data_IF_312631906051
#
_entry.id   IF_312631906051
#
_cell.length_a   1.000
_cell.length_b   1.000
_cell.length_c   1.000
_cell.angle_alpha   90.00
_cell.angle_beta   90.00
_cell.angle_gamma   90.00
#
_symmetry.space_group_name_H-M   'P 1'
#
loop_
_entity.id
_entity.type
_entity.pdbx_description
1 polymer ?
#
# COMPACT_ATOMS: atom_id res chain seq x y z
N UNK A 1 9.87 -11.48 -3.96
CA UNK A 1 10.19 -10.31 -3.26
C UNK A 1 8.90 -9.40 -2.39
N UNK A 2 10.02 -8.68 -1.37
CA UNK A 2 8.40 -8.32 -0.43
C UNK A 2 8.82 -6.72 -0.46
N UNK A 3 7.63 -5.68 -0.52
CA UNK A 3 7.89 -4.49 -0.67
C UNK A 3 7.56 -4.18 -1.69
N UNK A 4 8.01 -2.08 -2.18
CA UNK A 4 8.04 -1.67 -0.59
C UNK A 4 7.10 -0.05 -1.00
N UNK A 5 5.78 -0.11 -0.32
CA UNK A 5 5.56 0.96 -0.09
C UNK A 5 6.00 2.01 0.56
N UNK A 6 6.63 3.21 0.84
CA UNK A 6 7.06 4.54 1.81
C UNK A 6 5.94 4.74 2.91
N UNK A 7 5.89 4.29 4.07
CA UNK A 7 4.96 4.51 5.09
C UNK A 7 4.51 5.82 5.03
N UNK A 8 5.38 6.74 4.68
CA UNK A 8 5.14 8.08 4.54
C UNK A 8 3.90 8.34 3.58
N UNK A 9 3.89 7.77 2.23
CA UNK A 9 2.22 7.81 2.23
C UNK A 9 0.84 7.65 3.16
N UNK A 10 0.91 6.79 3.41
CA UNK A 10 -0.09 6.63 4.68
C UNK A 10 -0.96 8.04 5.57
N UNK A 11 0.02 8.52 5.67
CA UNK A 11 -0.09 10.07 6.28
C UNK A 11 -0.49 11.19 5.27
N UNK A 12 -0.69 10.94 4.00
CA UNK A 12 -1.09 12.03 2.98
C UNK A 12 -2.65 11.41 2.80
N UNK A 13 -2.56 10.29 3.58
CA UNK A 13 -4.63 10.03 3.30
C UNK A 13 -4.96 8.86 2.60
N UNK A 14 -6.06 8.76 2.39
CA UNK A 14 -6.78 7.78 1.54
C UNK A 14 -6.61 7.50 0.19
N UNK A 15 -6.67 8.76 -0.73
CA UNK A 15 -6.55 8.58 -1.74
C UNK A 15 -5.26 8.43 -2.67
N UNK A 16 -4.25 9.18 -1.68
CA UNK A 16 -2.95 8.76 -2.31
C UNK A 16 -2.33 8.06 -2.04
N UNK A 17 -2.61 7.40 -0.81
CA UNK A 17 -2.28 5.84 -0.39
C UNK A 17 -2.88 4.56 -1.04
N UNK A 18 -3.87 4.82 -1.85
CA UNK A 18 -4.98 3.93 -3.14
C UNK A 18 -3.87 4.09 -4.20
N UNK A 19 -3.60 5.28 -4.68
CA UNK A 19 -2.77 5.43 -6.02
C UNK A 19 -1.51 4.88 -5.89
N UNK A 20 -0.92 4.99 -4.72
CA UNK A 20 0.38 4.44 -4.78
C UNK A 20 0.38 2.88 -4.55
N UNK A 21 -0.60 2.27 -3.71
CA UNK A 21 -0.62 0.96 -4.39
C UNK A 21 -0.64 0.19 -5.21
N UNK A 22 -1.77 0.94 -6.20
CA UNK A 22 -2.17 0.64 -7.53
C UNK A 22 -1.29 0.84 -8.80
N UNK A 23 0.04 1.82 -8.33
CA UNK A 23 0.95 2.17 -9.09
C UNK A 23 1.89 0.94 -8.81
N UNK A 24 2.56 0.35 -7.38
CA UNK A 24 2.99 -0.52 -6.88
C UNK A 24 2.85 -1.98 -7.25
N UNK A 25 1.46 -2.09 -8.04
CA UNK A 25 0.33 -3.71 -8.37
C UNK A 25 0.80 -3.73 -9.92
N UNK A 26 0.65 -2.36 -10.39
CA UNK A 26 1.24 -2.01 -12.07
C UNK A 26 2.59 -2.51 -12.29
N UNK A 27 3.29 -2.62 -11.01
CA UNK A 27 5.27 -2.51 -11.82
C UNK A 27 5.42 -4.01 -10.91
N UNK A 28 4.54 -4.63 -10.74
CA UNK A 28 5.10 -5.92 -9.96
C UNK A 28 4.60 -7.33 -10.98
N UNK A 29 5.28 -8.03 -11.12
CA UNK A 29 4.46 -9.74 -11.48
C UNK A 29 3.60 -10.29 -10.64
N UNK A 30 2.81 -10.26 -10.59
CA UNK A 30 1.29 -10.86 -10.09
C UNK A 30 2.15 -12.12 -9.01
N UNK A 31 2.98 -12.79 -9.58
CA UNK A 31 3.55 -13.92 -8.97
C UNK A 31 5.02 -13.96 -7.88
N UNK A 32 4.83 -13.82 -6.78
CA UNK A 32 5.69 -13.71 -6.22
C UNK A 32 6.38 -13.01 -5.57
N UNK A 33 5.75 -11.71 -5.38
CA UNK A 33 5.58 -10.56 -4.80
C UNK A 33 4.74 -10.59 -3.72
N UNK A 34 5.02 -10.27 -2.95
CA UNK A 34 4.20 -10.04 -0.98
C UNK A 34 4.46 -8.37 -0.78
N UNK A 35 2.93 -7.86 -1.04
CA UNK A 35 2.99 -6.57 -0.83
C UNK A 35 3.11 -6.43 0.73
N UNK A 36 4.21 -5.17 1.43
CA UNK A 36 4.00 -4.90 2.71
C UNK A 36 5.11 -3.13 2.46
N UNK A 37 4.91 -2.47 3.35
CA UNK A 37 5.43 -1.37 3.77
C UNK A 37 6.89 -1.75 4.10
N UNK A 38 8.07 -0.78 3.96
CA UNK A 38 9.34 -0.74 3.94
C UNK A 38 10.03 -0.61 5.51
N UNK A 39 8.82 0.21 6.11
CA UNK A 39 8.89 -0.23 7.94
C UNK A 39 7.45 0.08 8.12
N UNK A 40 7.81 0.35 9.63
CA UNK A 40 6.18 0.25 10.35
C UNK A 40 5.09 1.11 9.82
N UNK A 41 4.14 1.23 10.38
CA UNK A 41 3.19 2.16 9.89
C UNK A 41 3.70 3.77 11.39
N UNK A 42 3.51 4.59 11.21
CA UNK A 42 3.33 6.12 11.87
C UNK A 42 2.51 5.49 12.84
N UNK A 43 2.90 6.72 13.85
CA UNK A 43 1.98 6.95 15.13
C UNK A 43 0.64 7.57 14.80
N UNK A 44 1.01 8.61 13.91
CA UNK A 44 -0.10 9.86 13.18
C UNK A 44 -0.48 9.09 12.21
N UNK A 45 -0.60 7.99 11.27
CA UNK A 45 -1.06 7.34 10.16
C UNK A 45 -2.63 7.21 10.47
N UNK A 46 -3.66 8.19 9.92
CA UNK A 46 -4.96 7.70 9.55
C UNK A 46 -5.02 6.30 9.08
N UNK A 47 -5.97 5.96 9.94
CA UNK A 47 -6.73 4.66 9.86
C UNK A 47 -7.29 3.81 8.24
N UNK A 48 -8.00 5.43 7.93
CA UNK A 48 -8.51 5.35 6.53
C UNK A 48 -7.52 4.92 5.64
N UNK A 49 -6.14 5.62 5.82
CA UNK A 49 -5.29 4.96 4.74
C UNK A 49 -4.90 3.83 4.83
N UNK A 50 -4.73 3.34 6.26
CA UNK A 50 -4.26 1.93 5.82
C UNK A 50 -5.43 0.69 5.77
N UNK A 51 -6.88 1.33 5.92
CA UNK A 51 -8.01 0.75 4.96
C UNK A 51 -7.61 0.47 3.84
N UNK A 52 -7.89 1.87 2.95
CA UNK A 52 -7.48 2.35 1.59
C UNK A 52 -6.23 1.47 0.69
N UNK A 53 -5.27 1.10 1.45
CA UNK A 53 -4.21 0.45 1.12
C UNK A 53 -4.73 -0.87 0.85
N UNK A 54 -5.16 -1.55 1.95
CA UNK A 54 -5.48 -2.89 2.46
C UNK A 54 -6.57 -3.40 1.53
N UNK A 55 -7.78 -2.70 0.94
CA UNK A 55 -8.63 -2.68 -0.10
C UNK A 55 -7.79 -2.61 -1.72
N UNK A 56 -6.99 -1.77 -1.84
CA UNK A 56 -6.76 -1.19 -2.96
C UNK A 56 -6.08 -3.56 -3.32
N UNK A 57 -4.69 -3.18 -2.51
CA UNK A 57 -4.03 -4.69 -2.89
C UNK A 57 -5.16 -5.69 -2.86
N UNK A 58 -6.41 -5.97 -1.94
CA UNK A 58 -6.85 -7.13 -1.81
C UNK A 58 -7.49 -7.21 -3.81
N UNK A 59 -8.14 -6.11 -3.52
CA UNK A 59 -8.81 -5.87 -5.24
C UNK A 59 -8.33 -6.24 -6.63
N UNK A 60 -6.80 -6.34 -6.61
CA UNK A 60 -6.12 -6.62 -7.59
C UNK A 60 -5.29 -7.99 -7.65
N UNK A 61 -5.43 -8.59 -6.51
CA UNK A 61 -5.02 -9.89 -5.96
C UNK A 61 -6.30 -10.83 -6.21
N UNK A 62 -7.35 -10.43 -6.77
CA UNK A 62 -8.74 -11.16 -7.56
C UNK A 62 -8.71 -11.37 -8.96
#
# INVERSE_FOLDING_TARGET
VQGNIDPAILTAGPEPTRAAAESLLDQVRARGHIVNLGHGVLPNTPVESVEALVQAVRREAQ
#
